data_IF_785406276410
#
_entry.id   IF_785406276410
#
_cell.length_a   1.000
_cell.length_b   1.000
_cell.length_c   1.000
_cell.angle_alpha   90.00
_cell.angle_beta   90.00
_cell.angle_gamma   90.00
#
_symmetry.space_group_name_H-M   'P 1'
#
loop_
_entity.id
_entity.type
_entity.pdbx_description
1 polymer ?
#
# COMPACT_ATOMS: atom_id res chain seq x y z
N UNK A 1 51.42 -14.48 -3.56
CA UNK A 1 50.76 -15.43 -4.43
C UNK A 1 50.03 -16.74 -3.62
N UNK A 2 48.77 -16.26 -3.44
CA UNK A 2 48.66 -17.87 -2.83
C UNK A 2 46.63 -17.90 -3.36
N UNK A 3 46.75 -18.82 -4.29
CA UNK A 3 45.48 -19.70 -4.90
C UNK A 3 44.96 -19.78 -4.05
N UNK A 4 44.30 -19.01 -3.78
CA UNK A 4 42.87 -19.64 -3.15
C UNK A 4 42.05 -20.33 -3.99
N UNK A 5 41.49 -21.77 -2.93
CA UNK A 5 40.91 -22.63 -4.14
C UNK A 5 39.39 -21.68 -3.95
N UNK A 6 39.07 -21.30 -4.94
CA UNK A 6 38.01 -20.45 -5.41
C UNK A 6 36.68 -20.73 -5.30
N UNK A 7 36.19 -21.30 -4.14
CA UNK A 7 35.09 -21.85 -4.77
C UNK A 7 33.85 -20.54 -4.43
N UNK A 8 32.94 -20.59 -5.44
CA UNK A 8 31.94 -19.81 -5.99
C UNK A 8 31.07 -19.67 -4.24
N UNK A 9 30.75 -18.33 -4.53
CA UNK A 9 30.03 -17.89 -2.85
C UNK A 9 28.21 -18.30 -3.54
N UNK A 10 27.36 -18.67 -2.60
CA UNK A 10 26.39 -19.16 -3.12
C UNK A 10 25.75 -18.17 -3.37
N UNK A 11 25.67 -17.15 -3.56
CA UNK A 11 25.37 -15.49 -4.60
C UNK A 11 25.91 -15.67 -5.77
N UNK A 12 27.06 -15.54 -5.74
CA UNK A 12 27.38 -16.17 -6.92
C UNK A 12 27.08 -17.06 -8.25
N UNK A 13 26.72 -18.22 -7.09
CA UNK A 13 26.24 -19.55 -7.74
C UNK A 13 25.00 -18.84 -8.49
N UNK A 14 23.84 -18.42 -7.76
CA UNK A 14 22.70 -17.68 -7.79
C UNK A 14 22.96 -17.10 -9.22
N UNK A 15 23.22 -15.96 -9.03
CA UNK A 15 23.69 -15.08 -10.56
C UNK A 15 23.97 -15.77 -11.74
N UNK A 16 25.00 -16.87 -11.71
CA UNK A 16 25.66 -17.66 -12.55
C UNK A 16 23.84 -18.54 -13.28
N UNK A 17 23.29 -18.91 -12.82
CA UNK A 17 21.92 -19.94 -12.71
C UNK A 17 20.78 -18.80 -13.23
N UNK A 18 20.72 -17.32 -12.85
CA UNK A 18 19.95 -16.09 -13.35
C UNK A 18 20.96 -15.98 -14.74
N UNK A 19 21.77 -16.04 -14.60
CA UNK A 19 22.25 -15.47 -15.89
C UNK A 19 22.43 -16.45 -17.31
N UNK A 20 22.16 -18.09 -17.09
CA UNK A 20 21.65 -19.11 -17.95
C UNK A 20 19.97 -19.09 -18.25
N UNK A 21 19.58 -18.47 -17.40
CA UNK A 21 17.67 -18.44 -17.55
C UNK A 21 17.72 -16.97 -18.18
N UNK A 22 18.54 -16.37 -18.60
CA UNK A 22 18.55 -14.54 -19.14
C UNK A 22 17.56 -13.99 -18.49
N UNK A 23 17.61 -13.82 -17.09
CA UNK A 23 16.93 -13.33 -15.78
C UNK A 23 18.11 -12.17 -14.92
N UNK A 24 19.23 -11.47 -15.90
CA UNK A 24 19.81 -10.93 -15.34
C UNK A 24 19.69 -9.21 -16.02
N UNK A 25 19.94 -8.14 -15.16
CA UNK A 25 20.05 -6.68 -15.99
C UNK A 25 21.21 -7.10 -16.71
N UNK A 26 21.44 -5.78 -17.65
CA UNK A 26 22.45 -5.63 -18.44
C UNK A 26 23.32 -4.93 -17.60
N UNK A 27 23.53 -5.01 -16.85
CA UNK A 27 24.64 -4.23 -15.85
C UNK A 27 25.14 -5.07 -15.08
N UNK A 28 24.59 -6.38 -14.81
CA UNK A 28 25.23 -7.68 -14.11
C UNK A 28 25.60 -8.31 -14.97
N UNK A 29 24.95 -8.57 -16.34
CA UNK A 29 25.10 -9.24 -17.38
C UNK A 29 27.19 -8.81 -18.35
N UNK A 30 27.07 -7.74 -17.97
CA UNK A 30 28.72 -7.30 -18.18
C UNK A 30 29.40 -7.48 -17.33
N UNK A 31 29.28 -8.05 -15.79
CA UNK A 31 30.02 -8.08 -14.81
C UNK A 31 30.52 -9.68 -14.83
N UNK A 32 29.41 -10.25 -15.25
CA UNK A 32 29.24 -11.53 -15.21
C UNK A 32 30.60 -11.96 -16.17
N UNK A 33 29.85 -11.35 -17.54
CA UNK A 33 31.34 -11.36 -18.93
C UNK A 33 32.56 -11.01 -18.91
N UNK A 34 32.65 -10.45 -17.70
CA UNK A 34 34.35 -9.53 -16.86
C UNK A 34 34.87 -10.51 -16.01
N UNK A 35 34.08 -11.27 -15.61
CA UNK A 35 34.59 -12.42 -14.35
C UNK A 35 34.57 -13.73 -15.52
N UNK A 36 33.78 -14.17 -16.25
CA UNK A 36 33.98 -15.12 -16.99
C UNK A 36 35.38 -15.48 -18.05
N UNK A 37 35.77 -13.80 -18.34
CA UNK A 37 37.19 -13.55 -18.87
C UNK A 37 38.47 -13.47 -17.82
N UNK A 38 38.03 -13.08 -16.69
CA UNK A 38 38.99 -13.00 -15.81
C UNK A 38 39.20 -14.45 -15.09
N UNK A 39 38.69 -15.46 -14.33
CA UNK A 39 38.05 -16.39 -13.22
C UNK A 39 37.84 -17.46 -13.98
N UNK A 40 38.63 -18.83 -14.30
CA UNK A 40 38.77 -20.21 -14.14
C UNK A 40 37.15 -21.22 -13.38
N UNK A 41 37.35 -20.65 -12.17
CA UNK A 41 36.14 -21.37 -11.70
C UNK A 41 35.04 -21.15 -11.76
N UNK A 42 34.83 -19.64 -12.28
CA UNK A 42 33.36 -19.20 -12.74
C UNK A 42 33.06 -19.67 -14.38
N UNK A 43 34.02 -19.93 -15.20
CA UNK A 43 34.06 -20.93 -15.71
C UNK A 43 33.97 -22.30 -15.85
N UNK A 44 34.09 -22.95 -15.33
CA UNK A 44 33.84 -24.05 -14.32
C UNK A 44 32.41 -24.37 -14.07
N UNK A 45 32.42 -23.90 -13.10
CA UNK A 45 31.06 -23.33 -12.68
C UNK A 45 29.77 -23.52 -13.82
N UNK A 46 30.17 -22.43 -14.57
CA UNK A 46 28.77 -22.65 -15.66
C UNK A 46 29.08 -23.35 -16.59
N UNK A 47 30.34 -24.27 -16.94
CA UNK A 47 30.53 -25.42 -17.85
C UNK A 47 29.35 -26.22 -16.96
N UNK A 48 29.35 -26.59 -15.79
CA UNK A 48 28.68 -27.48 -14.69
C UNK A 48 26.90 -27.26 -15.02
N UNK A 49 26.73 -26.06 -14.46
CA UNK A 49 25.26 -25.58 -14.37
C UNK A 49 25.02 -26.21 -15.85
N UNK A 50 25.40 -26.12 -17.15
CA UNK A 50 25.13 -26.01 -18.72
C UNK A 50 25.01 -27.72 -18.90
N UNK A 51 26.04 -28.25 -17.91
CA UNK A 51 25.87 -29.69 -18.46
C UNK A 51 25.03 -30.98 -17.95
N UNK A 52 24.27 -29.76 -16.47
CA UNK A 52 23.24 -30.59 -15.71
C UNK A 52 21.89 -30.00 -16.53
N UNK A 53 21.90 -29.13 -16.72
CA UNK A 53 20.55 -28.25 -17.72
C UNK A 53 20.39 -29.73 -19.28
N UNK A 54 21.53 -29.71 -19.62
CA UNK A 54 21.42 -30.94 -20.61
C UNK A 54 20.72 -31.80 -20.22
N UNK A 55 21.29 -32.32 -19.11
CA UNK A 55 20.80 -33.82 -18.57
C UNK A 55 19.21 -33.92 -18.40
N UNK A 56 19.20 -32.50 -17.50
CA UNK A 56 17.66 -32.78 -17.14
C UNK A 56 16.45 -32.54 -18.61
N UNK A 57 17.15 -31.55 -19.49
CA UNK A 57 16.10 -31.42 -20.28
C UNK A 57 16.10 -32.77 -21.89
N UNK A 58 17.31 -33.39 -20.97
CA UNK A 58 17.13 -34.86 -22.51
C UNK A 58 16.35 -35.66 -21.64
N UNK A 59 15.52 -35.77 -20.00
CA UNK A 59 14.78 -36.39 -19.37
C UNK A 59 12.89 -36.21 -20.23
N UNK A 60 12.29 -37.24 -20.52
CA UNK A 60 10.82 -37.57 -21.31
C UNK A 60 9.95 -36.68 -20.57
N UNK A 61 9.99 -35.49 -21.01
CA UNK A 61 8.78 -34.84 -20.86
C UNK A 61 7.21 -35.90 -19.85
N UNK A 62 6.92 -35.88 -18.81
CA UNK A 62 5.77 -36.62 -18.02
C UNK A 62 5.09 -34.91 -18.16
N UNK A 63 3.36 -35.89 -18.72
CA UNK A 63 2.54 -35.05 -18.35
C UNK A 63 1.93 -34.93 -17.10
N UNK A 64 1.85 -33.52 -16.23
CA UNK A 64 1.70 -33.38 -15.01
C UNK A 64 0.02 -33.84 -14.57
N UNK A 65 -0.28 -34.78 -13.39
CA UNK A 65 -1.53 -34.72 -13.04
C UNK A 65 -2.56 -33.96 -13.21
N UNK A 66 -2.11 -32.71 -12.78
CA UNK A 66 -3.20 -31.65 -12.03
C UNK A 66 -2.39 -30.38 -12.60
N UNK A 67 -3.76 -29.32 -13.71
CA UNK A 67 -2.76 -27.94 -13.88
C UNK A 67 -3.22 -27.45 -12.17
N UNK A 68 -2.13 -26.39 -12.22
CA UNK A 68 -2.80 -25.41 -10.73
C UNK A 68 -2.87 -24.13 -11.10
N UNK A 69 -3.10 -24.26 -12.98
CA UNK A 69 -3.76 -22.97 -13.55
C UNK A 69 -5.13 -22.81 -13.00
N UNK A 70 -5.69 -21.78 -12.41
CA UNK A 70 -6.67 -21.13 -11.87
C UNK A 70 -7.46 -21.07 -13.04
N UNK A 71 -8.89 -21.25 -13.46
CA UNK A 71 -9.29 -21.08 -14.53
C UNK A 71 -10.46 -19.95 -14.22
N UNK A 72 -10.84 -18.96 -14.64
CA UNK A 72 -11.63 -17.68 -14.49
C UNK A 72 -12.90 -18.03 -13.39
N UNK A 73 -13.57 -19.22 -13.49
CA UNK A 73 -14.37 -20.01 -12.88
C UNK A 73 -14.28 -20.82 -11.32
N UNK A 74 -12.64 -20.67 -11.05
CA UNK A 74 -12.49 -21.33 -10.02
C UNK A 74 -12.44 -20.47 -8.71
N UNK A 75 -11.83 -18.85 -9.34
CA UNK A 75 -11.69 -17.73 -8.54
C UNK A 75 -12.99 -16.78 -8.22
N UNK A 76 -13.59 -17.07 -7.35
CA UNK A 76 -14.95 -16.38 -6.93
C UNK A 76 -14.32 -14.55 -6.82
N UNK A 77 -15.49 -14.29 -8.00
CA UNK A 77 -15.09 -12.67 -8.27
C UNK A 77 -15.20 -11.72 -6.91
N UNK A 78 -13.95 -10.82 -6.69
CA UNK A 78 -13.90 -10.41 -5.64
C UNK A 78 -14.80 -9.35 -5.62
N UNK A 79 -16.41 -9.59 -5.25
CA UNK A 79 -17.62 -8.59 -4.79
C UNK A 79 -17.02 -7.06 -3.97
N UNK A 80 -16.22 -6.35 -4.78
CA UNK A 80 -15.95 -4.87 -4.04
C UNK A 80 -17.29 -4.64 -3.72
N UNK A 81 -17.07 -3.91 -2.31
CA UNK A 81 -18.56 -3.24 -1.76
C UNK A 81 -18.27 -2.38 -2.21
N UNK A 82 -19.20 -1.95 -3.36
CA UNK A 82 -19.54 -0.96 -3.75
C UNK A 82 -20.24 0.25 -3.37
N UNK A 83 -19.65 0.28 -1.56
CA UNK A 83 -20.43 1.30 -1.01
C UNK A 83 -19.82 2.86 -1.16
N UNK A 84 -18.61 3.05 -1.84
CA UNK A 84 -17.99 4.08 -2.12
C UNK A 84 -19.09 5.04 -3.01
N UNK A 85 -19.95 4.94 -3.40
CA UNK A 85 -21.04 6.04 -4.12
C UNK A 85 -22.22 6.95 -2.75
N UNK A 86 -22.51 6.19 -2.02
CA UNK A 86 -23.55 6.38 -0.82
C UNK A 86 -22.83 7.66 -0.16
N UNK A 87 -21.29 7.20 0.51
CA UNK A 87 -20.71 8.14 0.91
C UNK A 87 -20.54 9.62 0.27
N UNK A 88 -20.65 9.55 -0.79
CA UNK A 88 -20.15 10.76 -1.46
C UNK A 88 -21.42 11.74 -1.19
N UNK A 89 -22.58 11.09 -1.00
CA UNK A 89 -23.81 12.16 -0.90
C UNK A 89 -23.76 12.75 0.72
N UNK A 90 -23.30 12.08 1.05
CA UNK A 90 -22.71 12.48 2.84
C UNK A 90 -21.88 13.61 3.05
N UNK A 91 -20.62 13.53 2.28
CA UNK A 91 -19.42 13.92 1.97
C UNK A 91 -20.18 15.43 1.49
N UNK A 92 -21.04 15.35 0.40
CA UNK A 92 -21.59 16.77 -0.11
C UNK A 92 -22.36 17.66 0.68
N UNK A 93 -23.03 16.57 1.37
CA UNK A 93 -24.32 17.19 2.32
C UNK A 93 -23.68 17.92 3.66
N UNK A 94 -22.95 17.36 4.35
CA UNK A 94 -21.60 17.79 4.97
C UNK A 94 -21.32 19.39 4.97
N UNK A 95 -20.05 19.23 3.48
CA UNK A 95 -19.71 20.30 2.74
C UNK A 95 -20.62 21.61 2.82
N UNK A 96 -21.77 21.35 2.51
CA UNK A 96 -22.98 22.06 2.45
C UNK A 96 -23.14 22.89 3.30
N UNK A 97 -23.43 22.14 3.96
CA UNK A 97 -23.90 22.52 6.12
C UNK A 97 -22.64 23.13 6.56
N UNK A 98 -21.29 22.70 7.01
CA UNK A 98 -19.85 23.73 6.71
C UNK A 98 -19.99 25.30 5.81
N UNK A 99 -20.43 24.97 5.20
CA UNK A 99 -20.18 26.59 3.77
C UNK A 99 -22.15 27.33 5.05
N UNK A 100 -23.02 26.85 4.94
CA UNK A 100 -23.58 27.39 5.56
C UNK A 100 -23.51 27.92 7.39
N UNK A 101 -23.38 27.26 8.14
CA UNK A 101 -22.60 27.08 9.66
C UNK A 101 -21.45 28.67 9.30
N UNK A 102 -20.17 28.34 8.54
CA UNK A 102 -19.65 29.18 8.26
C UNK A 102 -19.98 30.76 7.87
N UNK A 103 -20.67 30.97 6.95
CA UNK A 103 -21.35 32.39 5.94
C UNK A 103 -22.00 33.12 7.79
N UNK A 104 -22.99 32.38 8.73
CA UNK A 104 -23.84 32.55 9.51
C UNK A 104 -22.85 33.28 11.04
N UNK A 105 -21.69 32.36 10.74
CA UNK A 105 -20.50 32.80 12.01
C UNK A 105 -19.63 33.78 11.44
N UNK A 106 -19.48 34.45 10.20
CA UNK A 106 -18.90 34.95 9.36
C UNK A 106 -19.67 36.62 9.19
N UNK A 107 -20.92 36.40 9.17
CA UNK A 107 -21.97 37.61 8.87
C UNK A 107 -21.98 38.39 10.30
N UNK A 108 -21.73 39.18 10.43
CA UNK A 108 -21.90 39.76 11.61
C UNK A 108 -23.16 40.15 12.35
N UNK A 109 -24.04 40.35 11.21
CA UNK A 109 -25.45 41.20 11.02
C UNK A 109 -26.52 40.24 11.38
N UNK A 110 -26.59 38.79 11.41
CA UNK A 110 -27.06 38.07 11.59
C UNK A 110 -26.93 37.47 13.42
N UNK A 111 -25.99 37.86 13.76
CA UNK A 111 -25.33 37.41 15.06
C UNK A 111 -25.86 38.50 16.03
N UNK A 112 -25.83 39.85 15.64
CA UNK A 112 -26.88 40.84 16.38
C UNK A 112 -27.76 41.32 16.41
N UNK A 113 -29.01 40.32 15.81
CA UNK A 113 -30.14 39.97 16.29
C UNK A 113 -30.41 39.01 17.79
N UNK A 114 -29.50 38.57 18.40
CA UNK A 114 -29.19 37.46 19.49
C UNK A 114 -28.16 37.52 20.59
N UNK A 115 -27.55 38.88 20.87
CA UNK A 115 -27.09 38.95 21.29
C UNK A 115 -28.18 39.13 22.94
N UNK A 116 -27.72 38.65 23.89
CA UNK A 116 -28.85 38.63 24.95
C UNK A 116 -28.68 40.50 25.62
N UNK A 117 -28.94 41.34 25.68
CA UNK A 117 -28.92 42.49 26.02
C UNK A 117 -28.81 41.99 27.80
N UNK A 118 -27.33 42.64 28.07
CA UNK A 118 -27.55 42.59 29.54
C UNK A 118 -28.17 43.02 30.06
N UNK A 119 -29.13 42.32 30.80
CA UNK A 119 -30.02 43.74 32.11
C UNK A 119 -29.85 44.27 33.33
N UNK A 120 -30.10 45.59 33.65
CA UNK A 120 -29.30 46.05 34.81
C UNK A 120 -30.37 45.67 35.60
N UNK A 121 -29.63 44.94 36.88
CA UNK A 121 -30.17 44.46 38.27
C UNK A 121 -30.56 45.88 38.86
N UNK A 122 -31.91 46.04 38.76
CA UNK A 122 -32.23 46.87 39.64
C UNK A 122 -33.94 46.71 39.44
N UNK A 123 -34.67 46.04 39.53
CA UNK A 123 -36.70 46.00 40.08
C UNK A 123 -36.66 44.77 41.21
N UNK A 124 -36.13 44.97 42.33
CA UNK A 124 -36.49 44.07 43.56
C UNK A 124 -37.68 44.81 44.09
N UNK A 125 -39.22 44.96 43.72
CA UNK A 125 -40.17 45.93 45.08
C UNK A 125 -41.21 45.67 44.18
N UNK A 126 -41.84 45.02 45.47
CA UNK A 126 -43.43 44.28 45.40
C UNK A 126 -43.63 43.02 44.85
N UNK A 127 -43.39 42.21 45.39
CA UNK A 127 -45.01 40.85 45.60
C UNK A 127 -44.70 39.70 47.09
N UNK A 128 -44.62 40.30 48.22
CA UNK A 128 -44.60 39.33 49.15
C UNK A 128 -45.92 40.34 49.80
N UNK A 129 -47.50 40.32 49.80
CA UNK A 129 -48.24 40.01 50.27
C UNK A 129 -48.37 39.68 52.08
N UNK A 130 -49.07 40.75 52.32
CA UNK A 130 -49.98 40.31 54.05
C UNK A 130 -50.03 39.03 54.13
N UNK A 131 -50.67 38.54 55.16
CA UNK A 131 -51.37 39.18 56.11
C UNK A 131 -50.52 39.12 57.92
N UNK A 132 -51.03 40.00 59.25
CA UNK A 132 -51.36 39.75 60.05
C UNK A 132 -51.89 40.71 61.21
N UNK A 133 -53.06 40.68 61.33
CA UNK A 133 -53.46 40.30 62.67
C UNK A 133 -53.15 41.00 64.43
N UNK A 134 -53.36 41.85 64.87
CA UNK A 134 -54.21 42.45 65.65
C UNK A 134 -54.38 44.02 66.13
#
# INVERSE_FOLDING_TARGET
>A
MNPKNQQLSPPEWQLLSAYLDDHVSPGERIQIEEKLASDDAFRQALLSLRQTRTVIRSMPRRRVPRNFTLTPDMVPARRTLRLFPLMRLSSAFAAIAAVVLFAMQLLPGLRAASAPMAAPAAMELTAAQAPAST
#
